data_IF_648985265300
#
_entry.id   IF_648985265300
#
_cell.length_a   1.000
_cell.length_b   1.000
_cell.length_c   1.000
_cell.angle_alpha   90.00
_cell.angle_beta   90.00
_cell.angle_gamma   90.00
#
_symmetry.space_group_name_H-M   'P 1'
#
loop_
_entity.id
_entity.type
_entity.pdbx_description
1 polymer ?
#
# COMPACT_ATOMS: atom_id res chain seq x y z
N UNK A 1 -32.96 -9.95 12.00
CA UNK A 1 -33.03 -9.25 10.77
C UNK A 1 -31.13 -9.61 10.51
N UNK A 2 -31.40 -10.27 9.46
CA UNK A 2 -29.92 -10.66 9.04
C UNK A 2 -29.54 -9.55 7.79
N UNK A 3 -28.64 -8.68 7.95
CA UNK A 3 -28.33 -7.84 7.02
C UNK A 3 -27.10 -8.90 6.18
N UNK A 4 -27.77 -9.65 5.13
CA UNK A 4 -26.50 -10.02 4.12
C UNK A 4 -25.79 -8.77 4.00
N UNK A 5 -23.91 -9.27 4.44
CA UNK A 5 -23.14 -8.55 3.82
C UNK A 5 -22.88 -8.01 2.61
N UNK A 6 -23.37 -6.86 2.44
CA UNK A 6 -22.82 -6.40 0.75
C UNK A 6 -21.43 -6.32 0.89
N UNK A 7 -20.70 -6.79 0.29
CA UNK A 7 -19.80 -7.32 -0.32
C UNK A 7 -19.08 -5.89 -0.21
N UNK A 8 -17.41 -5.60 -0.32
CA UNK A 8 -16.46 -4.37 0.17
C UNK A 8 -16.73 -4.33 -1.29
N UNK A 9 -17.00 -4.55 -2.62
CA UNK A 9 -17.12 -5.15 -4.06
C UNK A 9 -18.44 -3.86 -4.72
N UNK A 10 -19.13 -3.97 -3.78
CA UNK A 10 -20.76 -3.26 -3.83
C UNK A 10 -19.96 -1.56 -3.02
N UNK A 11 -20.01 -1.87 -1.64
CA UNK A 11 -20.02 -0.46 -1.51
C UNK A 11 -18.44 0.87 -1.43
N UNK A 12 -17.49 -0.01 -1.58
CA UNK A 12 -16.23 0.92 -2.27
C UNK A 12 -16.70 1.72 -3.18
N UNK A 13 -17.29 1.35 -5.06
CA UNK A 13 -17.75 2.02 -5.97
C UNK A 13 -18.59 2.71 -6.02
N UNK A 14 -19.78 2.33 -4.90
CA UNK A 14 -20.75 3.42 -4.22
C UNK A 14 -20.15 3.93 -3.47
N UNK A 15 -19.60 4.18 -2.37
CA UNK A 15 -18.88 5.40 -1.68
C UNK A 15 -18.21 6.62 -2.92
N UNK A 16 -17.26 5.73 -4.00
CA UNK A 16 -16.56 6.72 -4.80
C UNK A 16 -17.50 7.30 -5.89
N UNK A 17 -18.80 6.44 -6.10
CA UNK A 17 -19.63 7.48 -6.94
C UNK A 17 -20.05 8.34 -5.62
N UNK A 18 -20.49 8.54 -4.88
CA UNK A 18 -20.67 9.40 -3.85
C UNK A 18 -20.15 10.69 -4.19
N UNK A 19 -19.10 10.49 -3.87
CA UNK A 19 -17.70 11.27 -3.65
C UNK A 19 -17.73 11.85 -4.78
N UNK A 20 -17.50 11.56 -5.94
CA UNK A 20 -17.43 12.16 -7.37
C UNK A 20 -18.79 13.17 -7.43
N UNK A 21 -20.20 12.54 -7.32
CA UNK A 21 -21.01 12.76 -7.46
C UNK A 21 -20.83 14.65 -6.29
N UNK A 22 -20.72 14.37 -5.47
CA UNK A 22 -20.44 15.51 -4.36
C UNK A 22 -19.63 16.72 -4.61
N UNK A 23 -18.88 16.07 -5.09
CA UNK A 23 -17.54 16.88 -6.03
C UNK A 23 -18.03 17.68 -7.50
N UNK A 24 -18.82 17.08 -8.06
CA UNK A 24 -19.22 17.33 -9.30
C UNK A 24 -20.32 18.76 -9.10
N UNK A 25 -21.38 18.52 -7.88
CA UNK A 25 -22.38 19.13 -7.62
C UNK A 25 -21.33 20.19 -7.24
N UNK A 26 -20.47 20.29 -6.10
CA UNK A 26 -19.29 21.56 -5.77
C UNK A 26 -18.70 22.60 -6.75
N UNK A 27 -18.20 21.65 -7.72
CA UNK A 27 -17.59 22.04 -8.83
C UNK A 27 -18.31 23.01 -10.10
N UNK A 28 -19.89 22.75 -10.25
CA UNK A 28 -21.13 22.96 -10.89
C UNK A 28 -21.32 24.22 -9.98
N UNK A 29 -21.41 24.95 -9.11
CA UNK A 29 -21.70 25.70 -8.70
C UNK A 29 -20.90 27.53 -9.05
N UNK A 30 -22.10 28.02 -9.80
CA UNK A 30 -21.99 29.01 -10.57
C UNK A 30 -20.86 30.44 -9.27
N UNK A 31 -20.76 30.19 -8.58
CA UNK A 31 -20.13 31.37 -7.74
C UNK A 31 -18.99 30.62 -7.93
N UNK A 32 -18.41 29.47 -8.53
CA UNK A 32 -16.95 29.73 -8.80
C UNK A 32 -16.79 29.91 -10.25
N UNK A 33 -17.31 31.03 -10.59
CA UNK A 33 -16.91 31.74 -11.99
C UNK A 33 -15.47 32.08 -11.99
N UNK A 34 -14.73 31.73 -12.80
CA UNK A 34 -13.04 32.26 -13.20
C UNK A 34 -12.78 31.39 -11.76
N UNK A 35 -12.80 30.55 -11.41
CA UNK A 35 -11.72 29.57 -10.67
C UNK A 35 -10.77 28.75 -11.47
N UNK A 36 -9.02 28.95 -11.05
CA UNK A 36 -8.64 28.27 -11.70
C UNK A 36 -8.94 26.06 -11.60
N UNK A 37 -8.11 25.59 -12.38
CA UNK A 37 -8.16 24.35 -13.13
C UNK A 37 -7.46 23.59 -11.53
N UNK A 38 -6.42 24.37 -10.69
CA UNK A 38 -5.94 24.11 -9.83
C UNK A 38 -6.55 24.24 -8.42
N UNK A 39 -7.23 25.33 -8.17
CA UNK A 39 -8.50 24.98 -7.47
C UNK A 39 -9.48 24.57 -7.51
N UNK A 40 -10.14 23.60 -8.83
CA UNK A 40 -10.73 22.56 -8.87
C UNK A 40 -10.09 21.17 -8.01
N UNK A 41 -9.14 21.31 -8.83
CA UNK A 41 -8.14 20.13 -8.19
C UNK A 41 -7.96 20.02 -6.60
N UNK A 42 -7.75 21.40 -6.07
CA UNK A 42 -7.48 21.11 -4.92
C UNK A 42 -8.55 20.95 -3.66
N UNK A 43 -9.96 21.68 -4.41
CA UNK A 43 -11.43 21.36 -4.03
C UNK A 43 -11.77 19.87 -3.78
N UNK A 44 -11.76 18.79 -4.85
CA UNK A 44 -11.61 17.56 -5.32
C UNK A 44 -11.13 17.05 -4.02
N UNK A 45 -9.68 17.16 -4.20
CA UNK A 45 -8.41 16.51 -3.27
C UNK A 45 -9.14 16.46 -1.62
N UNK A 46 -9.65 17.65 -1.33
CA UNK A 46 -10.48 18.26 -0.38
C UNK A 46 -11.59 17.81 0.24
N UNK A 47 -12.68 17.49 -0.93
CA UNK A 47 -13.63 17.02 -0.57
C UNK A 47 -13.67 14.89 -0.15
N UNK A 48 -12.69 14.78 -0.85
CA UNK A 48 -12.51 13.34 -1.11
C UNK A 48 -11.55 12.98 0.41
N UNK A 49 -10.27 13.78 0.52
CA UNK A 49 -9.93 13.47 2.08
C UNK A 49 -10.48 13.75 2.95
N UNK A 50 -11.50 14.61 3.11
CA UNK A 50 -12.76 14.59 4.60
C UNK A 50 -13.89 13.69 4.32
N UNK A 51 -14.35 13.03 3.28
CA UNK A 51 -14.79 11.65 3.00
C UNK A 51 -14.18 10.43 3.87
N UNK A 52 -13.12 10.31 3.70
CA UNK A 52 -12.06 9.13 3.96
C UNK A 52 -11.46 9.36 4.98
N UNK A 53 -11.76 10.57 5.26
CA UNK A 53 -11.23 10.95 7.31
C UNK A 53 -11.75 10.18 8.00
N UNK A 54 -13.69 10.77 7.53
CA UNK A 54 -14.28 10.11 8.51
C UNK A 54 -15.13 8.76 8.50
N UNK A 55 -14.78 8.38 7.11
CA UNK A 55 -15.42 6.91 7.06
C UNK A 55 -14.19 5.92 6.77
N UNK A 56 -13.25 6.34 7.06
CA UNK A 56 -11.74 4.99 6.98
C UNK A 56 -11.62 3.96 7.32
N UNK A 57 -12.75 4.07 8.40
CA UNK A 57 -12.64 2.20 9.26
C UNK A 57 -13.38 1.50 8.69
N UNK A 58 -15.12 1.86 8.06
CA UNK A 58 -15.62 1.10 7.51
C UNK A 58 -14.92 1.17 6.05
N UNK A 59 -14.11 1.76 5.44
CA UNK A 59 -13.69 1.49 3.84
C UNK A 59 -12.83 0.86 3.95
N UNK A 60 -12.16 0.69 5.07
CA UNK A 60 -10.37 -0.07 5.09
C UNK A 60 -11.35 -1.49 5.74
N UNK A 61 -12.24 -1.75 6.30
CA UNK A 61 -12.80 -2.63 6.69
C UNK A 61 -13.84 -2.71 6.79
N UNK A 62 -14.39 -3.03 5.53
CA UNK A 62 -15.78 -3.24 5.10
C UNK A 62 -16.35 -4.61 5.11
N UNK A 63 -15.57 -5.85 5.81
CA UNK A 63 -16.05 -7.12 6.37
C UNK A 63 -16.14 -6.81 7.80
N UNK A 64 -15.63 -6.11 8.56
CA UNK A 64 -15.07 -5.60 10.10
C UNK A 64 -13.83 -6.28 10.60
N UNK A 65 -14.60 -7.52 11.49
CA UNK A 65 -13.36 -8.22 12.06
C UNK A 65 -12.97 -9.35 11.50
N UNK A 66 -13.65 -9.81 10.34
CA UNK A 66 -13.08 -10.70 9.30
C UNK A 66 -11.70 -10.18 8.28
N UNK A 67 -12.05 -8.97 8.05
CA UNK A 67 -10.38 -8.21 7.61
C UNK A 67 -9.23 -8.00 8.32
N UNK A 68 -10.48 -7.65 9.90
CA UNK A 68 -8.79 -7.43 10.42
C UNK A 68 -8.35 -8.92 10.97
N UNK A 69 -9.08 -10.23 11.28
CA UNK A 69 -8.02 -11.19 11.23
C UNK A 69 -7.32 -11.68 10.64
N UNK A 70 -7.56 -11.58 9.27
CA UNK A 70 -7.07 -11.50 7.91
C UNK A 70 -5.63 -10.77 8.07
N UNK A 71 -6.22 -9.48 8.06
CA UNK A 71 -4.76 -8.63 8.56
C UNK A 71 -3.55 -9.15 9.14
N UNK A 72 -3.90 -9.65 10.75
CA UNK A 72 -3.61 -9.80 11.32
C UNK A 72 -2.53 -11.46 11.55
N UNK A 73 -3.33 -12.14 10.35
CA UNK A 73 -2.78 -13.59 10.33
C UNK A 73 -1.72 -12.91 9.44
N UNK A 74 -1.57 -12.15 9.11
CA UNK A 74 -0.84 -11.87 7.61
C UNK A 74 0.50 -11.05 7.84
N UNK A 75 0.20 -10.63 9.13
CA UNK A 75 0.87 -9.45 10.11
C UNK A 75 1.82 -10.44 11.21
N UNK A 76 1.60 -11.74 11.74
CA UNK A 76 2.14 -12.63 12.28
C UNK A 76 3.04 -13.33 11.17
N UNK A 77 2.28 -13.47 10.22
CA UNK A 77 3.13 -14.51 9.04
C UNK A 77 4.72 -13.69 8.64
N UNK A 78 4.30 -12.68 8.88
CA UNK A 78 5.28 -11.52 8.04
C UNK A 78 6.63 -11.29 9.40
N UNK A 79 6.03 -11.38 10.49
CA UNK A 79 7.07 -11.36 11.77
C UNK A 79 7.57 -12.59 11.65
N UNK A 80 7.33 -13.24 11.51
CA UNK A 80 7.89 -14.68 11.43
C UNK A 80 8.88 -14.76 10.76
N UNK A 81 8.69 -14.76 9.34
CA UNK A 81 8.95 -14.70 8.29
C UNK A 81 10.39 -14.05 8.66
N UNK A 82 10.30 -12.98 8.92
CA UNK A 82 11.47 -11.58 9.04
C UNK A 82 12.10 -12.05 9.91
N UNK A 83 11.81 -12.87 11.09
CA UNK A 83 12.96 -13.40 11.97
C UNK A 83 13.94 -14.33 11.55
N UNK A 84 13.78 -15.12 10.84
CA UNK A 84 14.51 -16.15 9.97
C UNK A 84 15.14 -15.41 9.04
N UNK A 85 14.66 -14.06 8.45
CA UNK A 85 15.36 -13.78 7.13
C UNK A 85 16.06 -12.73 6.79
N UNK A 86 17.31 -12.28 5.98
CA UNK A 86 18.54 -11.51 5.99
C UNK A 86 18.11 -11.30 4.74
N UNK A 87 18.67 -9.91 4.54
CA UNK A 87 19.01 -9.43 2.77
C UNK A 87 19.40 -10.68 1.97
N UNK A 88 20.44 -11.38 2.26
CA UNK A 88 20.60 -12.51 1.59
C UNK A 88 19.47 -13.52 1.02
N UNK A 89 19.13 -13.91 2.40
CA UNK A 89 17.93 -14.94 2.32
C UNK A 89 16.85 -14.87 1.10
N UNK A 90 16.53 -13.40 0.73
CA UNK A 90 15.34 -12.97 -0.04
C UNK A 90 16.01 -13.07 -1.59
N UNK A 91 17.14 -12.89 -1.31
CA UNK A 91 17.51 -12.98 -2.73
C UNK A 91 18.60 -11.19 -3.20
N UNK A 92 18.78 -10.71 -2.23
CA UNK A 92 19.56 -9.06 -2.32
C UNK A 92 20.33 -9.25 -3.01
N UNK A 93 21.19 -8.89 -4.25
CA UNK A 93 22.26 -8.98 -4.43
C UNK A 93 23.56 -8.31 -3.61
N UNK A 94 24.70 -8.89 -3.77
CA UNK A 94 25.76 -8.59 -3.07
C UNK A 94 26.10 -7.65 -2.82
N UNK A 95 26.32 -6.70 -4.06
CA UNK A 95 26.42 -5.27 -4.40
C UNK A 95 25.62 -4.49 -3.92
N UNK A 96 24.25 -4.34 -3.65
CA UNK A 96 23.25 -4.19 -2.99
C UNK A 96 22.94 -3.93 -1.62
N UNK A 97 23.89 -5.09 -0.70
CA UNK A 97 23.53 -5.25 0.23
C UNK A 97 24.30 -4.24 1.67
N UNK A 98 25.29 -3.36 1.17
CA UNK A 98 25.41 -2.23 2.25
C UNK A 98 24.36 -1.66 2.36
N UNK A 99 23.66 -1.43 1.58
CA UNK A 99 22.63 -0.53 2.15
C UNK A 99 21.11 -0.89 3.04
N UNK A 100 21.29 -2.17 3.33
CA UNK A 100 20.47 -2.66 4.31
C UNK A 100 20.73 -2.53 5.69
N UNK A 101 19.59 -2.23 6.63
CA UNK A 101 18.55 -2.85 6.14
C UNK A 101 17.24 -1.12 4.97
N UNK A 102 17.92 -0.92 4.48
CA UNK A 102 17.29 0.60 3.20
C UNK A 102 16.60 1.70 4.79
N UNK A 103 16.73 2.20 5.41
CA UNK A 103 16.40 2.58 6.27
C UNK A 103 15.13 4.08 5.97
N UNK A 104 16.04 4.46 4.74
CA UNK A 104 14.78 5.57 4.00
C UNK A 104 13.34 5.28 3.63
N UNK A 105 13.85 3.93 2.51
CA UNK A 105 12.54 3.00 2.33
C UNK A 105 11.70 2.74 3.40
N UNK A 106 12.36 2.10 4.39
CA UNK A 106 11.43 1.88 5.95
C UNK A 106 11.02 2.81 6.33
N UNK A 107 11.25 4.27 6.19
CA UNK A 107 10.71 5.02 6.55
C UNK A 107 9.33 5.23 6.04
N UNK A 108 9.65 5.53 4.44
CA UNK A 108 8.22 5.90 3.66
C UNK A 108 7.62 4.79 4.39
N UNK A 109 7.50 3.47 3.96
CA UNK A 109 6.54 2.21 4.56
C UNK A 109 5.99 2.47 5.73
N UNK A 110 6.77 3.25 6.56
CA UNK A 110 6.04 3.22 7.93
C UNK A 110 4.90 3.99 8.08
N UNK A 111 4.81 5.23 7.42
CA UNK A 111 3.97 6.08 7.51
C UNK A 111 2.57 5.87 6.57
N UNK A 112 2.66 4.35 5.73
CA UNK A 112 1.76 3.76 5.10
C UNK A 112 0.14 4.21 5.93
N UNK A 113 -0.09 3.86 7.27
CA UNK A 113 -1.42 3.89 7.98
C UNK A 113 -1.72 4.29 8.30
N UNK A 114 -0.49 5.68 8.46
CA UNK A 114 -0.89 7.56 8.48
C UNK A 114 -2.18 8.16 7.60
N UNK A 115 -1.80 7.60 6.00
CA UNK A 115 -2.59 7.86 4.65
C UNK A 115 -4.24 7.46 5.04
N UNK A 116 -4.91 7.93 4.58
CA UNK A 116 -6.27 7.46 4.65
C UNK A 116 -7.04 7.33 3.28
N UNK A 117 -6.40 8.48 2.09
CA UNK A 117 -7.21 8.02 0.84
C UNK A 117 -6.19 7.04 -0.35
N UNK A 118 -6.71 6.74 -0.75
CA UNK A 118 -5.75 5.59 -1.42
C UNK A 118 -4.62 6.75 -2.58
N UNK A 119 -4.72 7.46 -3.05
CA UNK A 119 -3.78 8.27 -3.53
C UNK A 119 -2.83 8.60 -2.63
N UNK A 120 -2.93 9.07 -1.53
CA UNK A 120 -1.84 9.14 -0.22
C UNK A 120 -1.16 8.25 -0.44
N UNK A 121 -2.07 6.84 -0.23
CA UNK A 121 -1.20 5.60 0.47
C UNK A 121 -0.42 5.45 -1.20
N UNK A 122 -0.44 5.41 -1.98
CA UNK A 122 0.00 4.93 -3.40
C UNK A 122 1.32 5.76 -3.31
N UNK A 123 1.23 7.28 -3.30
CA UNK A 123 2.02 8.15 -3.09
C UNK A 123 3.09 7.73 -2.21
N UNK A 124 2.82 7.43 -0.55
CA UNK A 124 3.77 6.39 0.15
C UNK A 124 4.76 5.45 0.05
N UNK A 125 3.85 4.46 -1.30
CA UNK A 125 4.71 3.40 -1.85
C UNK A 125 5.50 3.74 -2.96
N UNK A 126 5.21 4.96 -3.89
CA UNK A 126 6.29 5.26 -4.61
C UNK A 126 7.18 6.20 -4.26
N UNK A 127 6.95 6.35 -3.17
CA UNK A 127 8.09 7.20 -2.25
C UNK A 127 9.02 6.20 -1.65
N UNK A 128 8.98 5.27 -1.28
CA UNK A 128 9.72 3.82 -0.79
C UNK A 128 9.87 3.60 -2.04
N UNK A 129 9.08 2.70 -2.95
CA UNK A 129 10.30 2.47 -4.12
C UNK A 129 10.93 3.20 -4.69
N UNK A 130 11.02 4.94 -5.09
CA UNK A 130 12.01 5.58 -5.47
C UNK A 130 13.53 5.80 -4.55
N UNK A 131 12.74 5.75 -3.09
CA UNK A 131 14.08 5.59 -2.20
C UNK A 131 14.78 4.57 -2.30
N UNK A 132 14.31 3.31 -3.00
CA UNK A 132 15.09 1.95 -3.20
C UNK A 132 16.13 1.85 -4.49
N UNK A 133 15.42 2.57 -5.16
CA UNK A 133 15.98 2.36 -6.72
C UNK A 133 16.98 3.94 -6.80
N UNK A 134 16.82 4.69 -6.19
CA UNK A 134 18.11 5.97 -5.66
C UNK A 134 19.35 5.26 -4.76
N UNK A 135 19.06 3.99 -3.83
CA UNK A 135 19.83 3.31 -3.38
C UNK A 135 21.06 2.50 -4.10
N UNK A 136 20.03 2.02 -4.97
CA UNK A 136 20.37 0.58 -6.35
C UNK A 136 21.51 1.09 -7.10
N UNK A 137 21.03 2.44 -7.39
CA UNK A 137 21.52 3.35 -8.49
C UNK A 137 23.42 3.90 -8.18
N UNK A 138 23.39 3.61 -7.15
CA UNK A 138 24.67 4.57 -6.00
C UNK A 138 25.94 3.03 -6.36
N UNK A 139 25.25 1.70 -6.41
CA UNK A 139 26.16 0.58 -6.62
C UNK A 139 26.85 0.75 -8.08
N UNK A 140 27.62 0.64 -8.07
CA UNK A 140 28.84 0.81 -9.65
C UNK A 140 28.42 -0.04 -10.65
N UNK A 141 28.33 0.39 -11.83
CA UNK A 141 28.18 -0.70 -12.94
C UNK A 141 27.06 -1.18 -13.73
N UNK A 142 26.14 -0.46 -12.71
CA UNK A 142 24.63 -0.67 -13.46
C UNK A 142 23.52 -0.14 -13.10
N UNK A 143 22.35 0.06 -14.21
CA UNK A 143 21.37 0.62 -14.09
C UNK A 143 20.50 0.03 -13.80
N UNK A 144 19.60 0.23 -12.49
CA UNK A 144 18.96 -0.59 -11.30
C UNK A 144 17.56 -0.84 -11.94
N UNK A 145 17.55 -2.25 -12.00
CA UNK A 145 16.63 -3.04 -12.74
C UNK A 145 15.39 -3.73 -11.92
N UNK A 146 14.08 -4.29 -12.54
CA UNK A 146 12.76 -4.40 -11.75
C UNK A 146 13.83 -5.85 -10.79
N UNK A 147 14.77 -6.85 -11.35
CA UNK A 147 15.08 -7.59 -10.82
C UNK A 147 15.71 -7.74 -9.54
N UNK A 148 16.44 -6.28 -9.43
CA UNK A 148 16.99 -5.50 -9.15
C UNK A 148 16.14 -5.04 -7.19
N UNK A 149 14.80 -4.51 -7.56
CA UNK A 149 14.35 -4.18 -7.01
C UNK A 149 13.22 -4.84 -5.98
N UNK A 150 12.74 -6.54 -6.78
CA UNK A 150 11.62 -6.61 -6.20
C UNK A 150 12.30 -7.53 -4.68
N UNK A 151 13.62 -8.04 -4.78
CA UNK A 151 13.97 -8.77 -3.50
C UNK A 151 14.00 -7.79 -2.15
N UNK A 152 15.03 -6.43 -2.66
CA UNK A 152 14.97 -5.16 -2.03
C UNK A 152 13.06 -4.85 -1.75
N UNK A 153 12.38 -4.89 -2.26
CA UNK A 153 11.05 -4.46 -1.68
C UNK A 153 10.31 -5.76 -0.87
N UNK A 154 10.51 -7.06 -1.02
CA UNK A 154 10.31 -8.17 -0.19
C UNK A 154 10.88 -7.88 1.02
N UNK A 155 12.28 -7.66 1.46
CA UNK A 155 12.58 -6.98 2.53
C UNK A 155 12.30 -5.71 3.31
N UNK A 156 11.94 -4.78 3.06
CA UNK A 156 11.69 -3.56 3.50
C UNK A 156 9.96 -4.08 3.67
N UNK A 157 9.34 -4.56 3.09
CA UNK A 157 8.08 -4.79 3.43
C UNK A 157 8.35 -5.99 5.12
N UNK A 158 8.89 -6.74 4.76
CA UNK A 158 9.12 -7.71 5.93
C UNK A 158 10.08 -6.99 7.38
N UNK A 159 10.82 -6.06 7.15
CA UNK A 159 11.17 -5.39 8.18
C UNK A 159 10.11 -4.40 8.46
N UNK A 160 9.53 -3.82 7.60
CA UNK A 160 8.65 -3.18 8.19
C UNK A 160 7.42 -3.42 8.80
N UNK A 161 6.68 -4.81 8.08
CA UNK A 161 5.34 -5.18 8.78
C UNK A 161 4.62 -3.86 8.47
N UNK A 162 3.92 -3.58 8.17
CA UNK A 162 3.11 -2.62 7.52
C UNK A 162 1.47 -3.25 8.36
N UNK A 163 0.74 -2.31 9.51
CA UNK A 163 -0.72 -2.84 9.90
C UNK A 163 -1.19 -2.64 8.53
N UNK A 164 -2.35 -3.63 8.39
CA UNK A 164 -3.49 -3.64 7.68
C UNK A 164 -2.86 -3.65 6.03
N UNK A 165 -2.26 -4.45 6.02
CA UNK A 165 -1.28 -4.62 4.87
C UNK A 165 -2.56 -5.21 3.51
N UNK A 166 -3.09 -6.14 3.91
CA UNK A 166 -3.99 -6.73 3.11
C UNK A 166 -5.55 -5.54 2.82
N UNK A 167 -5.91 -5.34 3.82
CA UNK A 167 -6.81 -4.00 3.79
C UNK A 167 -6.39 -3.05 3.07
N UNK A 168 -5.19 -2.77 2.62
CA UNK A 168 -4.39 -1.35 2.60
C UNK A 168 -4.52 -1.55 0.52
N UNK A 169 -4.05 -2.71 0.46
CA UNK A 169 -4.56 -3.51 -1.06
C UNK A 169 -5.27 -3.21 -1.44
N UNK A 170 -6.72 -3.84 -0.93
CA UNK A 170 -8.20 -3.97 -1.51
C UNK A 170 -8.68 -2.75 -1.74
N UNK A 171 -8.40 -1.67 -0.44
CA UNK A 171 -8.88 -0.16 -0.52
C UNK A 171 -8.24 0.41 -1.95
N UNK A 172 -6.82 0.35 -2.35
CA UNK A 172 -6.57 1.02 -3.46
C UNK A 172 -6.78 0.36 -4.37
N UNK A 173 -7.07 -1.06 -4.80
CA UNK A 173 -7.39 -1.86 -5.95
C UNK A 173 -8.54 -0.98 -6.41
N UNK A 174 -9.91 -1.12 -5.04
CA UNK A 174 -11.18 -1.24 -5.50
C UNK A 174 -11.44 0.73 -5.49
N UNK A 175 -10.39 1.47 -4.89
CA UNK A 175 -10.92 2.85 -5.34
C UNK A 175 -9.55 3.54 -5.76
N UNK A 176 -8.82 3.41 -5.85
CA UNK A 176 -7.39 3.86 -6.76
C UNK A 176 -6.72 3.11 -7.75
N UNK A 177 -7.38 1.76 -8.09
CA UNK A 177 -6.88 1.77 -9.34
C UNK A 177 -7.26 1.55 -10.35
N UNK A 178 -8.67 2.13 -10.63
CA UNK A 178 -8.75 2.71 -12.32
C UNK A 178 -8.30 4.13 -12.99
N UNK A 179 -7.24 4.72 -11.73
CA UNK A 179 -6.47 6.02 -12.01
C UNK A 179 -5.11 5.64 -12.12
N UNK A 180 -4.31 4.53 -11.72
CA UNK A 180 -3.56 4.07 -11.76
C UNK A 180 -3.16 3.94 -13.20
N UNK A 181 -1.98 4.58 -13.76
CA UNK A 181 -1.70 4.44 -15.11
C UNK A 181 0.06 4.49 -15.22
N UNK A 182 0.78 3.83 -15.91
CA UNK A 182 2.29 4.26 -16.46
C UNK A 182 3.15 3.65 -15.03
N UNK A 183 4.06 4.75 -14.58
CA UNK A 183 4.94 4.14 -13.48
C UNK A 183 4.26 4.11 -12.40
N UNK A 184 3.41 4.83 -11.99
CA UNK A 184 2.55 4.05 -10.92
C UNK A 184 1.73 3.20 -11.00
N UNK A 185 0.89 2.72 -12.08
CA UNK A 185 0.71 1.45 -11.97
C UNK A 185 1.93 -0.09 -12.15
N UNK A 186 2.86 0.53 -12.90
CA UNK A 186 4.15 -1.08 -12.63
C UNK A 186 4.69 -0.89 -10.58
N UNK A 187 4.70 0.37 -10.15
CA UNK A 187 5.21 0.28 -9.00
C UNK A 187 4.29 -0.46 -7.90
N UNK A 188 3.22 0.08 -8.43
CA UNK A 188 1.66 -0.96 -7.35
C UNK A 188 1.71 -2.53 -7.99
N UNK A 189 2.06 -2.74 -8.77
CA UNK A 189 1.64 -4.14 -9.62
C UNK A 189 2.73 -4.75 -8.52
N UNK A 190 4.66 -4.69 -8.54
CA UNK A 190 5.72 -4.58 -8.08
C UNK A 190 5.42 -4.74 -6.56
N UNK A 191 4.67 -3.96 -6.03
CA UNK A 191 4.39 -3.99 -4.82
C UNK A 191 3.14 -4.88 -4.07
N UNK A 192 2.09 -5.22 -4.45
CA UNK A 192 1.23 -6.05 -4.92
C UNK A 192 2.01 -7.73 -4.55
N UNK A 193 2.66 -7.56 -6.01
CA UNK A 193 3.16 -9.07 -6.16
C UNK A 193 4.09 -9.23 -4.77
N UNK A 194 4.96 -8.64 -4.67
CA UNK A 194 6.16 -8.54 -3.32
C UNK A 194 4.99 -9.19 -2.35
N UNK A 195 4.12 -8.50 -1.53
CA UNK A 195 3.41 -8.91 -0.39
C UNK A 195 2.69 -10.40 -1.01
N UNK A 196 2.46 -10.64 -1.89
CA UNK A 196 1.62 -11.86 -2.29
C UNK A 196 3.15 -13.13 -2.54
N UNK A 197 4.31 -12.82 -3.09
CA UNK A 197 4.95 -13.66 -2.64
C UNK A 197 5.64 -13.76 -0.94
N UNK A 198 5.74 -12.81 -0.43
CA UNK A 198 5.73 -13.51 1.18
C UNK A 198 4.63 -14.00 2.04
N UNK A 199 3.13 -14.08 0.74
CA UNK A 199 2.37 -14.77 1.94
C UNK A 199 3.07 -16.23 1.20
N UNK A 200 3.72 -16.84 0.14
CA UNK A 200 4.42 -17.99 0.17
C UNK A 200 5.73 -18.60 0.58
N UNK A 201 5.94 -17.42 1.42
CA UNK A 201 7.58 -18.02 2.27
C UNK A 201 6.77 -18.61 3.75
N UNK A 202 8.28 -19.48 3.84
CA UNK A 202 7.72 -20.30 4.91
C UNK A 202 8.86 -19.80 6.11
N UNK A 203 8.58 -20.52 7.01
CA UNK A 203 9.35 -20.44 8.57
C UNK A 203 9.55 -21.57 9.15
N UNK A 204 10.26 -21.66 9.95
CA UNK A 204 10.77 -23.35 10.89
C UNK A 204 9.32 -22.96 11.40
N UNK A 205 8.61 -23.99 12.01
CA UNK A 205 8.07 -24.25 13.14
C UNK A 205 9.13 -24.37 14.04
N UNK A 206 8.02 -24.06 15.14
CA UNK A 206 8.49 -24.12 16.31
C UNK A 206 8.49 -25.93 17.00
N UNK A 207 9.76 -26.41 16.63
CA UNK A 207 9.85 -27.93 16.83
C UNK A 207 8.81 -28.24 18.48
N UNK A 208 8.08 -29.22 18.56
CA UNK A 208 7.10 -29.51 19.65
C UNK A 208 7.94 -30.77 20.03
N UNK A 209 8.72 -30.25 20.86
CA UNK A 209 9.98 -30.90 21.66
C UNK A 209 9.53 -31.10 23.34
N UNK A 210 8.27 -31.02 23.46
CA UNK A 210 8.21 -31.31 24.85
C UNK A 210 7.47 -32.33 25.46
N UNK A 211 7.91 -33.30 25.89
CA UNK A 211 7.54 -34.69 25.49
C UNK A 211 8.95 -34.39 26.81
#
# INVERSE_FOLDING_TARGET
MHHGGELMDDKAPRLTASIKAITAEIKADPSWEGATPTLLESAEVTVERAAFARLYLHVLFPNGDGDIARDQVLSEHIRRVSSVTSARSVGVAAGHRWAAPYPRAQRHLRHLPVYRTPRDKLACIMRCVTSIMAVLGLTEGSTPSADDLTPVLVYVILKVNPPSLLSTIELVNALGGSALQGEALYWWTQFCAAVAYIKTMDYPRPDNNDT
#
